data_IF_059742348407
#
_entry.id   IF_059742348407
#
_cell.length_a   1.000
_cell.length_b   1.000
_cell.length_c   1.000
_cell.angle_alpha   90.00
_cell.angle_beta   90.00
_cell.angle_gamma   90.00
#
_symmetry.space_group_name_H-M   'P 1'
#
loop_
_entity.id
_entity.type
_entity.pdbx_description
1 polymer ?
#
# COMPACT_ATOMS: atom_id res chain seq x y z
N UNK A 1 8.22 -16.50 13.97
CA UNK A 1 7.16 -15.94 12.54
C UNK A 1 7.07 -16.67 11.13
N UNK A 2 5.93 -16.39 11.05
CA UNK A 2 5.22 -17.51 10.07
C UNK A 2 5.84 -16.59 8.41
N UNK A 3 5.89 -17.11 7.97
CA UNK A 3 6.27 -16.42 6.30
C UNK A 3 4.95 -16.05 5.72
N UNK A 4 3.81 -16.17 6.37
CA UNK A 4 2.80 -15.05 6.18
C UNK A 4 2.81 -13.68 7.09
N UNK A 5 3.57 -13.66 8.09
CA UNK A 5 3.65 -12.42 8.93
C UNK A 5 4.99 -11.67 8.64
N UNK A 6 5.89 -12.41 8.26
CA UNK A 6 6.70 -11.69 7.06
C UNK A 6 6.56 -10.93 5.53
N UNK A 7 5.44 -11.53 4.77
CA UNK A 7 5.12 -11.24 3.71
C UNK A 7 4.11 -9.81 4.13
N UNK A 8 3.64 -10.01 5.02
CA UNK A 8 2.80 -8.58 5.47
C UNK A 8 3.66 -7.59 6.21
N UNK A 9 4.83 -8.18 7.22
CA UNK A 9 5.89 -7.20 7.21
C UNK A 9 6.81 -6.29 5.71
N UNK A 10 6.80 -7.05 4.92
CA UNK A 10 7.23 -6.17 3.62
C UNK A 10 6.19 -5.46 3.48
N UNK A 11 5.24 -5.90 3.12
CA UNK A 11 4.34 -5.23 2.61
C UNK A 11 3.77 -3.57 3.39
N UNK A 12 3.70 -3.85 4.68
CA UNK A 12 4.13 -2.27 5.41
C UNK A 12 5.43 -1.57 5.33
N UNK A 13 6.64 -2.38 5.23
CA UNK A 13 7.53 -1.65 5.32
C UNK A 13 7.76 -0.96 3.40
N UNK A 14 7.06 -1.84 2.26
CA UNK A 14 6.60 -0.88 1.02
C UNK A 14 5.93 0.22 1.06
N UNK A 15 4.72 -0.08 1.53
CA UNK A 15 3.70 0.83 2.13
C UNK A 15 4.47 2.26 2.20
N UNK A 16 5.52 2.11 3.31
CA UNK A 16 6.32 3.11 4.38
C UNK A 16 6.97 3.69 3.09
N UNK A 17 7.84 3.38 2.58
CA UNK A 17 8.34 3.58 1.02
C UNK A 17 7.59 4.36 0.23
N UNK A 18 6.60 4.33 0.20
CA UNK A 18 5.70 5.05 -0.82
C UNK A 18 5.09 6.08 0.02
N UNK A 19 4.78 5.85 1.38
CA UNK A 19 4.40 6.96 2.01
C UNK A 19 5.84 7.89 1.71
N UNK A 20 6.99 8.03 1.99
CA UNK A 20 7.93 8.94 2.34
C UNK A 20 7.90 9.33 1.13
N UNK A 21 8.35 8.60 -0.29
CA UNK A 21 7.99 9.17 -1.71
C UNK A 21 7.12 10.09 -1.86
N UNK A 22 5.70 10.13 -1.66
CA UNK A 22 4.94 10.84 -1.56
C UNK A 22 4.81 11.93 -0.63
N UNK A 23 5.36 12.20 0.11
CA UNK A 23 5.80 13.28 0.61
C UNK A 23 7.26 14.18 -0.24
N UNK A 24 7.97 13.93 -0.04
CA UNK A 24 8.90 13.75 -1.00
C UNK A 24 8.35 14.63 -2.56
N UNK A 25 7.59 13.76 -3.11
CA UNK A 25 6.95 14.55 -4.14
C UNK A 25 5.64 15.67 -4.00
N UNK A 26 5.18 15.96 -2.68
CA UNK A 26 5.04 16.99 -2.52
C UNK A 26 5.86 18.48 -1.90
N UNK A 27 6.99 17.97 -1.43
CA UNK A 27 8.05 18.97 -1.37
C UNK A 27 8.88 19.61 -2.42
N UNK A 28 9.45 18.40 -3.18
CA UNK A 28 9.97 18.47 -4.14
C UNK A 28 9.77 19.06 -5.14
N UNK A 29 10.56 20.32 -5.80
CA UNK A 29 9.78 20.91 -6.97
C UNK A 29 10.42 20.19 -8.25
N UNK A 30 11.45 19.44 -8.02
CA UNK A 30 12.18 18.40 -8.90
C UNK A 30 11.15 17.30 -9.73
N UNK A 31 9.91 16.47 -8.80
CA UNK A 31 9.09 15.82 -9.44
C UNK A 31 8.08 16.80 -10.04
N UNK A 32 8.04 17.76 -10.64
CA UNK A 32 6.72 18.15 -10.96
C UNK A 32 5.65 18.68 -11.02
N UNK A 33 5.12 17.69 -9.51
CA UNK A 33 3.85 17.51 -8.81
C UNK A 33 4.14 18.17 -7.70
N UNK A 34 4.92 19.02 -7.14
CA UNK A 34 4.78 19.52 -5.81
C UNK A 34 3.60 20.80 -5.60
N UNK A 35 3.43 20.47 -4.34
CA UNK A 35 2.44 21.47 -3.98
C UNK A 35 1.30 21.07 -4.71
N UNK A 36 0.55 20.21 -4.96
CA UNK A 36 -0.72 19.51 -5.90
C UNK A 36 -0.74 18.94 -4.76
N UNK A 37 -2.17 18.30 -5.11
CA UNK A 37 -3.47 17.61 -3.71
C UNK A 37 -3.24 16.01 -4.31
N UNK A 38 -2.32 15.67 -5.68
CA UNK A 38 -2.33 14.50 -5.82
C UNK A 38 -1.25 13.85 -4.77
N UNK A 39 0.28 14.09 -4.76
CA UNK A 39 1.36 13.43 -3.43
C UNK A 39 0.43 13.28 -2.31
N UNK A 40 -0.23 14.25 -1.70
CA UNK A 40 -0.83 14.15 -0.39
C UNK A 40 -1.71 12.91 -0.36
N UNK A 41 -2.92 12.88 -1.35
CA UNK A 41 -3.94 11.75 -1.54
C UNK A 41 -3.22 10.34 -1.95
N UNK A 42 -1.96 10.61 -2.36
CA UNK A 42 -0.73 8.63 -2.53
C UNK A 42 -0.35 9.08 -1.11
N UNK A 43 -0.03 10.02 -0.13
CA UNK A 43 0.44 9.66 0.70
C UNK A 43 -0.54 8.93 2.05
N UNK A 44 -1.99 9.35 2.09
CA UNK A 44 -3.06 8.80 2.62
C UNK A 44 -3.32 7.58 1.94
N UNK A 45 -3.24 7.20 0.72
CA UNK A 45 -3.45 6.20 0.06
C UNK A 45 -2.53 4.73 0.77
N UNK A 46 -1.17 5.24 0.87
CA UNK A 46 -0.13 4.80 1.31
C UNK A 46 -0.10 4.18 3.08
N UNK A 47 -0.82 4.90 3.94
CA UNK A 47 -0.85 4.77 5.32
C UNK A 47 -2.03 4.02 5.50
N UNK A 48 -3.44 3.87 4.67
CA UNK A 48 -4.42 3.06 4.50
C UNK A 48 -4.28 1.74 4.15
N UNK A 49 -3.07 2.05 3.00
CA UNK A 49 -2.44 0.59 2.78
C UNK A 49 -1.75 -0.27 4.32
N UNK A 50 -1.03 0.63 5.23
CA UNK A 50 -0.45 0.12 5.82
C UNK A 50 -0.98 -0.24 6.94
N UNK A 51 -2.25 0.46 7.22
CA UNK A 51 -2.77 0.28 7.92
C UNK A 51 -4.02 -0.97 8.08
N UNK A 52 -4.36 -1.40 6.85
CA UNK A 52 -5.03 -2.56 6.78
C UNK A 52 -4.68 -3.67 6.42
N UNK A 53 -2.89 -3.68 5.90
CA UNK A 53 -1.84 -4.55 6.66
C UNK A 53 -1.82 -5.37 7.88
N UNK A 54 -1.98 -4.41 8.09
CA UNK A 54 -1.99 -4.61 10.00
C UNK A 54 -3.28 -5.24 10.15
N UNK A 55 -4.16 -4.80 10.21
CA UNK A 55 -5.71 -4.87 10.61
C UNK A 55 -6.19 -6.89 10.11
N UNK A 56 -5.39 -6.78 8.79
CA UNK A 56 -5.46 -7.72 7.69
C UNK A 56 -4.71 -9.02 8.52
N UNK A 57 -3.36 -8.74 9.22
CA UNK A 57 -2.40 -9.67 9.98
C UNK A 57 -3.13 -9.72 11.50
N UNK A 58 -4.23 -8.89 11.72
CA UNK A 58 -4.57 -9.20 13.53
C UNK A 58 -6.30 -9.90 12.96
N UNK A 59 -6.92 -10.43 12.49
CA UNK A 59 -8.09 -11.19 12.00
C UNK A 59 -8.06 -11.92 11.29
N UNK A 60 -8.96 -13.18 11.71
CA UNK A 60 -8.94 -14.16 10.90
C UNK A 60 -10.89 -14.65 10.35
N UNK A 61 -11.15 -14.56 9.36
CA UNK A 61 -12.22 -14.66 8.74
C UNK A 61 -13.14 -13.90 7.97
N UNK A 62 -14.40 -13.79 8.16
CA UNK A 62 -15.04 -13.04 7.19
C UNK A 62 -15.00 -11.29 7.38
N UNK A 63 -14.62 -10.82 8.75
CA UNK A 63 -14.19 -9.14 8.52
C UNK A 63 -12.63 -9.01 8.10
N UNK A 64 -11.56 -9.81 7.83
CA UNK A 64 -10.76 -10.23 7.59
C UNK A 64 -11.00 -9.91 5.59
N UNK A 65 -11.43 -10.59 5.29
CA UNK A 65 -11.98 -10.53 3.75
C UNK A 65 -12.39 -9.17 3.48
N UNK A 66 -13.64 -8.39 4.62
CA UNK A 66 -13.71 -6.65 4.18
C UNK A 66 -12.58 -5.94 3.67
N UNK A 67 -11.69 -6.53 5.08
CA UNK A 67 -10.45 -5.52 5.19
C UNK A 67 -9.88 -6.40 4.33
N UNK A 68 -9.30 -7.00 3.71
CA UNK A 68 -8.17 -7.11 2.54
C UNK A 68 -9.11 -6.63 1.07
N UNK A 69 -10.27 -6.25 1.43
CA UNK A 69 -11.05 -5.96 0.14
C UNK A 69 -10.87 -4.48 -0.08
N UNK A 70 -10.71 -3.80 0.81
CA UNK A 70 -10.68 -2.31 1.18
C UNK A 70 -9.24 -2.19 0.69
N UNK A 71 -8.28 -2.72 1.59
CA UNK A 71 -6.97 -2.74 1.01
C UNK A 71 -6.82 -2.85 -0.52
N UNK A 72 -7.10 -3.58 -0.86
CA UNK A 72 -7.08 -3.86 -2.61
C UNK A 72 -7.57 -2.79 -3.17
N UNK A 73 -8.52 -1.99 -2.92
CA UNK A 73 -8.91 -1.04 -3.47
C UNK A 73 -8.03 0.04 -2.91
N UNK A 74 -7.91 0.51 -2.17
CA UNK A 74 -7.18 1.44 -1.48
C UNK A 74 -5.54 1.27 -2.26
N UNK A 75 -5.04 0.18 -2.37
CA UNK A 75 -3.69 -0.29 -2.83
C UNK A 75 -3.97 0.21 -4.93
N UNK A 76 -5.11 -0.24 -5.04
CA UNK A 76 -4.88 0.04 -6.31
C UNK A 76 -5.22 1.39 -6.77
N UNK A 77 -6.03 2.34 -6.18
CA UNK A 77 -6.34 3.85 -6.50
C UNK A 77 -5.12 4.06 -6.04
N UNK A 78 -4.35 4.26 -5.39
CA UNK A 78 -2.74 4.76 -4.79
C UNK A 78 -1.80 4.76 -5.73
N UNK A 79 -1.84 3.20 -6.68
CA UNK A 79 -1.25 3.01 -7.77
C UNK A 79 -1.57 3.51 -9.10
N UNK A 80 -3.22 3.59 -9.37
CA UNK A 80 -3.41 4.91 -10.27
C UNK A 80 -3.49 5.99 -9.90
N UNK A 81 -3.28 6.77 -8.85
CA UNK A 81 -2.52 7.92 -8.44
C UNK A 81 -1.24 8.13 -9.13
N UNK A 82 -0.41 7.60 -8.33
CA UNK A 82 0.91 7.38 -8.81
C UNK A 82 1.42 7.51 -10.27
N UNK A 83 0.29 6.49 -11.20
CA UNK A 83 0.58 6.84 -12.57
C UNK A 83 0.03 7.63 -13.25
N UNK A 84 -0.82 8.54 -12.31
CA UNK A 84 -1.33 9.96 -13.24
C UNK A 84 -0.23 10.74 -12.94
N UNK A 85 0.34 10.92 -11.90
CA UNK A 85 1.63 11.67 -11.47
C UNK A 85 3.03 11.49 -12.49
N UNK A 86 2.77 10.03 -13.00
CA UNK A 86 4.08 9.79 -13.73
C UNK A 86 4.97 9.71 -12.69
N UNK A 87 4.76 8.85 -11.02
CA UNK A 87 5.54 8.89 -10.05
C UNK A 87 6.07 7.31 -9.85
N UNK A 88 6.44 6.37 -10.45
CA UNK A 88 6.98 5.34 -10.85
C UNK A 88 7.24 4.81 -9.04
N UNK A 89 7.73 5.20 -8.45
CA UNK A 89 8.16 4.67 -6.59
C UNK A 89 6.61 5.01 -6.56
N UNK A 90 6.30 5.63 -6.27
CA UNK A 90 4.63 5.76 -5.82
C UNK A 90 3.86 4.52 -6.14
N UNK A 91 3.76 4.27 -7.60
CA UNK A 91 2.82 3.81 -7.69
C UNK A 91 3.20 1.89 -8.01
N UNK A 92 4.37 1.76 -8.09
CA UNK A 92 5.44 0.28 -7.39
C UNK A 92 5.35 0.08 -6.02
N UNK A 93 4.79 1.08 -5.23
CA UNK A 93 5.22 0.93 -3.96
C UNK A 93 3.39 0.09 -3.75
N UNK A 94 2.70 1.14 -4.19
CA UNK A 94 1.48 0.42 -4.15
C UNK A 94 0.94 -0.87 -4.21
N UNK A 95 1.54 -0.87 -5.83
CA UNK A 95 1.31 -2.42 -6.32
C UNK A 95 1.75 -3.68 -5.94
N UNK A 96 2.87 -3.33 -5.17
CA UNK A 96 4.09 -4.53 -4.54
C UNK A 96 3.34 -5.13 -3.61
N UNK A 97 3.60 -3.91 -2.09
CA UNK A 97 2.38 -4.09 -1.18
C UNK A 97 1.23 -4.96 -1.11
N UNK A 98 0.43 -4.04 -2.37
CA UNK A 98 -0.75 -4.86 -2.75
C UNK A 98 -0.85 -6.41 -2.73
N UNK A 99 -0.03 -6.83 -3.59
CA UNK A 99 0.59 -8.27 -3.86
C UNK A 99 1.22 -9.05 -2.96
N UNK A 100 1.72 -8.73 -1.83
CA UNK A 100 2.51 -9.25 -1.32
C UNK A 100 1.76 -9.38 -0.30
N UNK A 101 0.29 -8.72 0.29
CA UNK A 101 -0.72 -8.86 1.08
C UNK A 101 -1.75 -9.86 0.65
N UNK A 102 -2.36 -9.70 -0.46
CA UNK A 102 -2.83 -10.86 -1.56
C UNK A 102 -1.93 -12.54 -0.90
N UNK A 103 -1.01 -12.43 -1.39
CA UNK A 103 -0.11 -14.26 -1.25
C UNK A 103 -0.07 -13.53 -0.05
N UNK A 104 0.56 -13.27 0.95
CA UNK A 104 0.56 -13.44 2.26
C UNK A 104 -0.92 -13.94 2.77
N UNK A 105 -1.91 -13.71 2.23
CA UNK A 105 -3.38 -14.21 2.96
C UNK A 105 -3.88 -15.67 2.45
N UNK A 106 -2.93 -15.83 1.33
CA UNK A 106 -3.11 -17.37 0.47
C UNK A 106 -2.35 -18.17 0.90
N UNK A 107 -1.30 -17.93 1.78
CA UNK A 107 -0.50 -19.28 2.54
C UNK A 107 -1.69 -19.64 3.47
N UNK A 108 -2.24 -18.70 4.36
CA UNK A 108 -3.35 -19.06 5.47
C UNK A 108 -4.53 -20.31 4.18
N UNK A 109 -4.58 -19.74 3.60
CA UNK A 109 -5.79 -20.48 2.99
C UNK A 109 -5.30 -22.05 2.50
N UNK A 110 -4.47 -22.51 2.37
CA UNK A 110 -3.71 -23.47 1.96
C UNK A 110 -4.39 -24.61 2.89
N UNK A 111 -4.99 -26.05 3.31
CA UNK A 111 -4.91 -26.77 3.91
C UNK A 111 -4.00 -27.57 3.85
#
# INVERSE_FOLDING_TARGET
MTDRDRLLGIAVLIAAFGFIWSIYAFFAPSTGVNGTAGPLLAAFGHVAIALSTLAVAATNGWFGRIILALFVLAALLTALAGVLLLQPAIWLAALIAGILVVVGQSIVTRP
#
